data_IF_428288867307
#
_entry.id   IF_428288867307
#
_cell.length_a   1.000
_cell.length_b   1.000
_cell.length_c   1.000
_cell.angle_alpha   90.00
_cell.angle_beta   90.00
_cell.angle_gamma   90.00
#
_symmetry.space_group_name_H-M   'P 1'
#
loop_
_entity.id
_entity.type
_entity.pdbx_description
1 polymer ?
#
# COMPACT_ATOMS: atom_id res chain seq x y z
N UNK A 1 14.97 -14.16 -12.16
CA UNK A 1 15.38 -13.13 -11.77
C UNK A 1 14.25 -12.13 -11.87
N UNK A 2 14.60 -10.95 -11.09
CA UNK A 2 13.80 -9.85 -10.82
C UNK A 2 13.64 -8.71 -11.63
N UNK A 3 12.86 -7.77 -11.73
CA UNK A 3 12.65 -6.68 -12.40
C UNK A 3 12.89 -5.77 -11.67
N UNK A 4 13.09 -5.71 -10.17
CA UNK A 4 12.65 -5.09 -9.25
C UNK A 4 14.81 -4.40 -9.29
N UNK A 5 14.65 -2.99 -9.65
CA UNK A 5 15.92 -1.61 -9.61
C UNK A 5 16.72 -1.89 -8.32
N UNK A 6 17.66 -1.53 -8.14
CA UNK A 6 18.16 -1.26 -6.63
C UNK A 6 17.68 0.26 -6.11
N UNK A 7 17.00 0.93 -7.15
CA UNK A 7 16.43 2.18 -6.46
C UNK A 7 14.80 1.71 -6.34
N UNK A 8 14.88 1.05 -7.14
CA UNK A 8 13.03 0.19 -6.07
C UNK A 8 13.32 -0.10 -4.99
N UNK A 9 14.33 -0.92 -5.01
CA UNK A 9 14.62 -1.17 -3.63
C UNK A 9 15.23 -0.64 -2.31
N UNK A 10 15.73 0.38 -2.61
CA UNK A 10 16.11 1.36 -1.59
C UNK A 10 14.56 2.17 -1.47
N UNK A 11 13.90 2.65 -2.16
CA UNK A 11 12.48 3.41 -1.91
C UNK A 11 11.84 2.43 -0.26
N UNK A 12 11.91 1.35 -0.85
CA UNK A 12 10.98 0.14 0.30
C UNK A 12 11.88 0.25 1.80
N UNK A 13 13.35 -0.42 1.64
CA UNK A 13 14.22 0.56 2.75
C UNK A 13 14.38 1.83 3.40
N UNK A 14 13.80 2.96 2.40
CA UNK A 14 13.69 4.03 2.98
C UNK A 14 12.25 4.13 4.26
N UNK A 15 10.94 3.84 3.52
CA UNK A 15 9.89 4.14 3.71
C UNK A 15 10.03 3.02 4.73
N UNK A 16 10.37 1.71 5.36
CA UNK A 16 9.99 0.52 6.20
C UNK A 16 10.82 1.87 7.64
N UNK A 17 12.31 2.34 7.01
CA UNK A 17 12.57 3.28 8.24
C UNK A 17 11.95 3.89 9.00
N UNK A 18 11.08 4.66 8.02
CA UNK A 18 9.97 6.03 8.61
C UNK A 18 8.61 5.55 8.88
N UNK A 19 7.99 4.29 8.24
CA UNK A 19 6.74 3.63 8.54
C UNK A 19 6.32 3.25 9.94
N UNK A 20 5.25 3.49 10.45
CA UNK A 20 4.72 3.26 11.44
C UNK A 20 3.42 2.74 11.36
N UNK A 21 3.38 1.27 11.85
CA UNK A 21 1.61 0.94 11.23
C UNK A 21 0.82 1.32 13.04
N UNK A 22 -0.40 1.91 12.05
CA UNK A 22 -1.58 2.03 12.86
C UNK A 22 -2.61 1.80 11.96
N UNK A 23 -3.46 0.84 13.32
CA UNK A 23 -5.27 0.88 12.33
C UNK A 23 -6.27 2.28 11.93
N UNK A 24 -6.37 1.93 10.83
CA UNK A 24 -7.99 3.45 10.42
C UNK A 24 -8.56 3.76 11.47
N UNK A 25 -9.06 2.53 12.22
CA UNK A 25 -10.12 3.04 13.36
C UNK A 25 -9.48 3.71 14.36
N UNK A 26 -7.81 3.50 14.81
CA UNK A 26 -7.29 4.30 15.74
C UNK A 26 -6.68 5.50 15.13
N UNK A 27 -6.35 5.68 14.21
CA UNK A 27 -6.06 7.09 13.34
C UNK A 27 -7.10 8.15 13.24
N UNK A 28 -8.05 7.40 12.40
CA UNK A 28 -8.84 8.50 11.76
C UNK A 28 -10.63 8.13 11.94
N UNK A 29 -10.52 7.32 12.62
CA UNK A 29 -11.75 6.82 13.29
C UNK A 29 -13.31 5.66 12.19
N UNK A 30 -12.44 5.49 11.22
CA UNK A 30 -13.33 4.90 9.73
C UNK A 30 -12.08 4.14 9.27
N UNK A 31 -12.65 2.65 9.24
CA UNK A 31 -11.88 1.38 8.51
C UNK A 31 -11.25 1.47 7.07
N UNK A 32 -11.84 2.01 6.12
CA UNK A 32 -11.71 2.00 4.82
C UNK A 32 -11.18 3.23 4.29
N UNK A 33 -10.46 4.37 4.69
CA UNK A 33 -9.91 5.36 4.49
C UNK A 33 -8.42 5.07 4.18
N UNK A 34 -7.84 5.72 3.14
CA UNK A 34 -6.98 4.98 2.41
C UNK A 34 -6.05 6.59 2.17
N UNK A 35 -4.74 6.80 2.52
CA UNK A 35 -4.04 7.45 2.02
C UNK A 35 -3.22 7.17 1.29
N UNK A 36 -2.22 7.88 0.64
CA UNK A 36 -0.72 8.07 0.10
C UNK A 36 -0.38 9.13 0.77
N UNK A 37 1.05 9.02 1.55
CA UNK A 37 1.70 9.68 2.95
C UNK A 37 2.95 10.08 2.26
N UNK A 38 2.52 11.52 2.20
CA UNK A 38 3.88 12.38 1.08
C UNK A 38 4.77 13.45 2.34
N UNK A 39 4.27 13.24 3.48
CA UNK A 39 5.16 13.70 4.69
C UNK A 39 5.21 13.01 6.30
N UNK A 40 5.65 13.15 7.20
CA UNK A 40 5.36 13.21 8.23
C UNK A 40 4.19 13.76 9.22
N UNK A 41 3.50 13.12 10.34
CA UNK A 41 3.93 11.10 10.44
C UNK A 41 3.70 10.32 9.04
N UNK A 42 4.77 9.74 9.23
CA UNK A 42 4.38 8.68 8.49
C UNK A 42 3.98 7.05 8.60
N UNK A 43 2.35 7.29 9.49
CA UNK A 43 1.15 6.38 10.63
C UNK A 43 0.49 6.33 9.40
N UNK A 44 0.68 4.50 9.22
CA UNK A 44 -0.87 4.30 8.29
C UNK A 44 -1.32 2.74 8.47
N UNK A 45 -2.34 1.74 8.05
CA UNK A 45 -1.88 0.61 7.71
C UNK A 45 -1.53 -0.18 6.29
N UNK A 46 -1.85 -1.38 6.37
CA UNK A 46 -1.46 -1.89 5.14
C UNK A 46 -1.57 -1.18 3.67
N UNK A 47 -2.71 -0.82 3.68
CA UNK A 47 -3.52 -0.12 2.62
C UNK A 47 -2.20 1.46 2.69
N UNK A 48 -2.01 1.88 3.25
CA UNK A 48 -1.38 3.20 3.39
C UNK A 48 0.04 2.89 2.84
N UNK A 49 0.31 1.78 3.41
CA UNK A 49 1.86 1.61 3.14
C UNK A 49 1.84 1.39 1.88
N UNK A 50 1.03 0.31 1.11
CA UNK A 50 1.06 -0.36 0.14
C UNK A 50 1.01 0.92 -1.07
N UNK A 51 0.07 2.06 -0.74
CA UNK A 51 0.03 2.74 -1.60
C UNK A 51 0.69 3.77 -2.04
N UNK A 52 1.62 4.35 -0.67
CA UNK A 52 2.47 5.14 -0.34
C UNK A 52 3.73 4.71 -1.18
N UNK A 53 4.24 3.13 -0.66
CA UNK A 53 5.04 2.77 -1.47
C UNK A 53 4.93 3.02 -2.82
N UNK A 54 3.79 2.59 -3.66
CA UNK A 54 3.70 2.54 -5.37
C UNK A 54 3.75 3.91 -5.57
N UNK A 55 3.78 5.46 -4.70
CA UNK A 55 3.30 6.73 -5.16
C UNK A 55 4.99 7.01 -5.09
N UNK A 56 5.83 5.94 -4.61
CA UNK A 56 7.05 6.40 -4.06
C UNK A 56 7.85 5.59 -5.37
N UNK A 57 7.81 4.56 -5.97
CA UNK A 57 8.02 3.43 -6.73
C UNK A 57 7.62 4.79 -7.89
N UNK A 58 6.84 4.99 -8.24
CA UNK A 58 6.21 5.62 -9.71
C UNK A 58 7.15 7.17 -9.62
N UNK A 59 8.14 7.34 -8.80
CA UNK A 59 8.61 8.51 -8.87
C UNK A 59 8.18 9.24 -8.22
N UNK A 60 7.58 9.69 -7.35
CA UNK A 60 6.60 10.73 -6.55
C UNK A 60 5.71 11.46 -7.59
N UNK A 61 5.24 10.36 -8.53
CA UNK A 61 3.97 11.03 -9.43
C UNK A 61 2.58 10.40 -9.25
N UNK A 62 1.57 11.02 -8.99
CA UNK A 62 0.31 10.30 -9.20
C UNK A 62 0.06 10.25 -10.49
N UNK A 63 0.23 10.80 -11.45
CA UNK A 63 0.18 10.06 -12.56
C UNK A 63 0.66 8.79 -13.31
N UNK A 64 1.96 8.80 -12.97
CA UNK A 64 2.56 7.50 -13.08
C UNK A 64 2.05 6.25 -11.94
N UNK A 65 1.65 6.69 -10.96
CA UNK A 65 1.08 5.64 -9.95
C UNK A 65 0.11 5.15 -10.33
N UNK A 66 -1.12 5.87 -10.99
CA UNK A 66 -2.48 5.56 -11.95
C UNK A 66 -2.11 4.77 -13.17
N UNK A 67 -0.96 5.23 -13.83
CA UNK A 67 -0.87 4.18 -14.86
C UNK A 67 -0.29 3.35 -14.89
N UNK A 68 0.34 3.03 -14.17
CA UNK A 68 1.13 1.45 -13.36
C UNK A 68 -0.08 1.15 -12.64
N UNK A 69 -1.18 1.28 -11.98
CA UNK A 69 -2.28 0.65 -11.88
C UNK A 69 -3.30 0.18 -13.24
N UNK A 70 -3.62 1.16 -13.67
CA UNK A 70 -4.42 0.96 -15.15
C UNK A 70 -3.53 0.26 -16.10
N UNK A 71 -2.45 0.07 -16.58
CA UNK A 71 -1.41 -1.06 -16.70
C UNK A 71 -1.31 -2.39 -16.36
N UNK A 72 -2.06 -2.02 -15.61
CA UNK A 72 -1.51 -4.06 -13.91
C UNK A 72 0.15 -4.18 -14.22
N UNK A 73 1.03 -3.22 -13.93
CA UNK A 73 2.44 -3.24 -13.59
C UNK A 73 1.80 -3.19 -12.24
N UNK A 74 1.29 -2.58 -11.30
CA UNK A 74 1.16 -2.39 -10.11
C UNK A 74 -0.61 -2.99 -9.47
N UNK A 75 -0.76 -3.56 -8.74
CA UNK A 75 -1.98 -4.34 -8.26
C UNK A 75 -1.91 -4.22 -6.66
N UNK A 76 -3.23 -3.75 -5.70
CA UNK A 76 -3.08 -4.05 -4.91
C UNK A 76 -3.69 -5.45 -4.48
N UNK A 77 -3.07 -6.29 -3.84
CA UNK A 77 -3.64 -7.59 -3.54
C UNK A 77 -4.45 -7.68 -2.58
N UNK A 78 -5.79 -8.44 -1.98
CA UNK A 78 -6.34 -8.91 -0.85
C UNK A 78 -6.02 -10.28 -0.70
N UNK A 79 -5.96 -10.34 0.78
CA UNK A 79 -5.72 -11.56 1.26
C UNK A 79 -5.93 -11.57 3.09
N UNK A 80 -5.28 -12.30 3.69
CA UNK A 80 -5.80 -12.71 4.83
C UNK A 80 -4.05 -13.11 5.60
N UNK A 81 -3.94 -12.49 6.59
CA UNK A 81 -2.46 -13.34 7.38
C UNK A 81 -2.61 -13.52 8.88
N UNK A 82 -2.69 -15.12 9.07
CA UNK A 82 -3.06 -15.82 10.24
C UNK A 82 -4.73 -15.29 10.46
N UNK A 83 -5.20 -15.48 9.62
CA UNK A 83 -6.86 -14.98 9.34
C UNK A 83 -6.92 -13.27 9.79
N UNK A 84 -6.53 -12.21 9.57
CA UNK A 84 -6.53 -11.03 9.65
C UNK A 84 -6.22 -10.64 8.20
N UNK A 85 -7.57 -9.95 7.88
CA UNK A 85 -7.53 -9.02 6.26
C UNK A 85 -5.90 -7.99 6.70
N UNK A 86 -5.60 -8.33 5.21
CA UNK A 86 -4.44 -7.26 5.29
C UNK A 86 -4.47 -7.18 3.32
N UNK A 87 -3.38 -6.55 3.24
CA UNK A 87 -3.24 -5.98 1.91
C UNK A 87 -1.49 -5.69 1.19
N UNK A 88 -1.59 -5.93 0.17
CA UNK A 88 0.06 -6.72 -0.05
C UNK A 88 0.01 -5.57 -1.47
N UNK A 89 1.19 -5.12 -2.14
CA UNK A 89 1.60 -4.63 -3.47
C UNK A 89 1.97 -5.12 -4.09
N UNK A 90 1.96 -5.55 -5.35
CA UNK A 90 2.15 -6.63 -6.00
C UNK A 90 3.12 -5.63 -7.34
N UNK A 91 4.35 -5.60 -7.30
CA UNK A 91 4.54 -4.35 -8.10
C UNK A 91 5.74 -5.36 -9.45
N UNK A 92 5.65 -5.32 -10.85
CA UNK A 92 6.91 -6.00 -11.83
C UNK A 92 6.63 -7.39 -11.48
N UNK A 93 5.58 -7.71 -10.93
CA UNK A 93 5.37 -9.71 -10.57
C UNK A 93 5.92 -9.93 -8.88
N UNK A 94 6.65 -8.85 -8.11
CA UNK A 94 6.82 -9.48 -6.70
C UNK A 94 5.75 -8.41 -6.02
N UNK A 95 6.39 -9.30 -4.79
CA UNK A 95 5.13 -9.00 -3.88
C UNK A 95 5.95 -7.81 -2.48
N UNK A 96 5.38 -7.12 -2.15
CA UNK A 96 5.97 -6.55 -0.58
C UNK A 96 4.59 -5.47 0.19
N UNK A 97 4.92 -5.96 1.25
CA UNK A 97 4.13 -5.29 2.54
C UNK A 97 5.28 -4.33 3.59
N UNK A 98 4.41 -4.18 4.43
CA UNK A 98 4.75 -3.81 5.50
C UNK A 98 5.37 -4.85 7.21
N UNK A 99 4.93 -6.01 6.65
CA UNK A 99 5.42 -7.18 7.70
C UNK A 99 6.46 -7.62 6.82
N UNK A 100 6.71 -8.25 5.23
CA UNK A 100 8.13 -8.79 5.40
C UNK A 100 9.22 -7.61 4.67
N UNK A 101 8.06 -6.38 4.19
CA UNK A 101 9.59 -5.35 4.39
C UNK A 101 10.43 -5.19 3.01
N UNK A 102 10.45 -5.88 2.20
CA UNK A 102 11.30 -6.52 1.35
C UNK A 102 10.30 -7.33 0.13
N UNK A 103 11.17 -6.79 -0.70
CA UNK A 103 10.01 -7.40 -2.29
C UNK A 103 10.90 -9.19 -2.01
N UNK A 104 9.09 -10.10 -2.17
CA UNK A 104 9.34 -11.24 -2.21
C UNK A 104 8.52 -11.71 -3.28
N UNK A 105 8.85 -13.18 -3.29
CA UNK A 105 7.73 -14.46 -4.30
C UNK A 105 6.05 -14.39 -3.39
N UNK A 106 5.81 -14.43 -4.40
CA UNK A 106 4.29 -15.10 -3.50
C UNK A 106 4.17 -16.32 -2.83
N UNK A 107 4.86 -16.99 -3.30
CA UNK A 107 5.53 -18.39 -2.32
C UNK A 107 6.04 -17.91 -0.77
N UNK A 108 6.72 -17.18 -0.74
CA UNK A 108 7.18 -17.19 0.10
C UNK A 108 6.47 -16.40 1.45
N UNK A 109 5.53 -15.86 0.92
CA UNK A 109 4.35 -14.86 1.57
C UNK A 109 3.26 -16.48 2.36
N UNK A 110 3.15 -16.96 1.29
CA UNK A 110 2.16 -18.11 1.34
C UNK A 110 2.89 -19.48 2.38
N UNK A 111 4.10 -19.33 2.50
CA UNK A 111 5.04 -19.96 3.80
C UNK A 111 4.85 -19.17 4.78
N UNK A 112 4.66 -17.82 4.73
CA UNK A 112 4.61 -17.37 6.35
C UNK A 112 2.86 -16.74 6.75
N UNK A 113 2.29 -17.46 6.28
CA UNK A 113 0.53 -17.93 6.37
C UNK A 113 -0.13 -16.61 6.06
N UNK A 114 0.27 -16.47 4.55
CA UNK A 114 -0.60 -15.24 3.98
C UNK A 114 -1.42 -16.56 2.91
N UNK A 115 -2.72 -16.07 2.67
CA UNK A 115 -3.49 -16.35 1.80
C UNK A 115 -4.03 -15.65 1.12
N UNK A 116 -3.69 -15.70 0.22
CA UNK A 116 -4.27 -14.88 -1.06
C UNK A 116 -5.51 -14.99 -1.58
N UNK A 117 -6.59 -14.26 -1.14
CA UNK A 117 -7.98 -13.87 -2.09
C UNK A 117 -7.73 -14.60 -3.97
N UNK A 118 -8.71 -14.63 -4.42
CA UNK A 118 -9.33 -14.28 -5.91
C UNK A 118 -9.26 -12.88 -6.56
N UNK A 119 -9.91 -12.02 -5.58
CA UNK A 119 -10.08 -10.78 -5.50
C UNK A 119 -8.94 -9.71 -5.48
N UNK A 120 -9.11 -9.02 -6.00
CA UNK A 120 -7.91 -7.98 -6.08
C UNK A 120 -8.45 -6.49 -6.71
N UNK A 121 -8.08 -5.41 -5.51
CA UNK A 121 -8.53 -4.36 -5.42
C UNK A 121 -8.44 -3.85 -7.00
N UNK A 122 -9.34 -3.58 -8.09
CA UNK A 122 -9.57 -2.95 -9.25
C UNK A 122 -9.53 -1.53 -8.77
N UNK A 123 -8.46 -0.28 -10.36
CA UNK A 123 -7.86 0.62 -9.88
C UNK A 123 -9.37 1.82 -9.69
N UNK A 124 -10.55 1.45 -10.13
CA UNK A 124 -11.79 2.13 -9.74
C UNK A 124 -12.11 2.11 -7.89
N UNK A 125 -11.69 0.99 -7.36
CA UNK A 125 -12.29 0.90 -5.75
C UNK A 125 -11.12 1.64 -5.17
N UNK A 126 -9.55 1.59 -5.54
CA UNK A 126 -8.83 2.39 -5.02
C UNK A 126 -9.09 3.54 -5.32
N UNK A 127 -9.85 4.65 -6.11
CA UNK A 127 -9.62 5.89 -6.30
C UNK A 127 -11.18 6.35 -5.35
N UNK A 128 -11.94 5.10 -5.14
CA UNK A 128 -13.10 5.66 -4.27
C UNK A 128 -12.63 5.62 -2.77
N UNK A 129 -11.59 4.54 -2.68
CA UNK A 129 -10.86 4.71 -1.41
C UNK A 129 -10.08 5.79 -0.87
N UNK A 130 -9.23 5.98 -1.85
CA UNK A 130 -8.54 7.30 -1.87
C UNK A 130 -9.60 8.98 -1.53
N UNK A 131 -10.69 9.12 -2.38
CA UNK A 131 -11.73 9.89 -2.00
C UNK A 131 -11.78 10.01 -0.96
N UNK A 132 -12.43 8.85 -0.17
CA UNK A 132 -12.70 8.65 1.21
C UNK A 132 -11.80 9.74 2.07
N UNK A 133 -10.76 8.67 2.07
CA UNK A 133 -9.38 9.35 2.66
C UNK A 133 -9.22 11.14 2.47
N UNK A 134 -8.92 11.72 1.42
CA UNK A 134 -8.82 13.11 1.42
C UNK A 134 -9.95 13.98 1.95
N UNK A 135 -11.15 13.56 2.12
CA UNK A 135 -11.99 13.76 2.05
C UNK A 135 -12.13 13.61 3.77
N UNK A 136 -12.18 12.99 4.28
CA UNK A 136 -12.16 12.55 5.82
C UNK A 136 -10.88 13.51 6.53
N UNK A 137 -9.74 13.49 5.81
CA UNK A 137 -8.23 14.37 6.42
C UNK A 137 -8.47 16.03 6.05
N UNK A 138 -9.43 16.08 5.38
CA UNK A 138 -9.91 17.48 5.29
C UNK A 138 -10.85 18.19 6.18
N UNK A 139 -11.91 17.01 6.30
CA UNK A 139 -12.95 17.66 7.39
C UNK A 139 -12.05 18.08 8.68
N UNK A 140 -11.44 16.49 9.13
CA UNK A 140 -10.63 16.82 10.40
C UNK A 140 -9.52 18.14 10.70
N UNK A 141 -9.22 18.28 9.49
CA UNK A 141 -8.34 19.63 9.42
C UNK A 141 -8.92 20.78 9.61
N UNK A 142 -9.96 21.20 9.47
CA UNK A 142 -11.47 22.09 9.41
C UNK A 142 -11.77 21.98 10.79
N UNK A 143 -12.00 21.06 11.57
CA UNK A 143 -12.37 20.91 12.78
C UNK A 143 -11.36 21.15 14.14
N UNK A 144 -10.05 22.05 14.00
CA UNK A 144 -8.75 21.92 14.35
C UNK A 144 -8.73 23.53 14.18
#
# INVERSE_FOLDING_TARGET
MTDITADEALEVERLNDEFKYVRDSDQYGKRDAWYVMKEAPWDGDCEDYALTLLYRLSGYSHTKMWINLLTRKAKLCFCTVRGTGHAVLKYKGEYVDNIQKSFCSKKIMEQDGYEFSKWLFIPYQVAIKLAIGVYIKRKNSSSQ
#
